data_IF_614569010501
#
_entry.id   IF_614569010501
#
_cell.length_a   1.000
_cell.length_b   1.000
_cell.length_c   1.000
_cell.angle_alpha   90.00
_cell.angle_beta   90.00
_cell.angle_gamma   90.00
#
_symmetry.space_group_name_H-M   'P 1'
#
loop_
_entity.id
_entity.type
_entity.pdbx_description
1 polymer ?
#
# COMPACT_ATOMS: atom_id res chain seq x y z
N UNK A 1 -4.97 13.44 34.17
CA UNK A 1 -3.79 12.69 34.36
C UNK A 1 -3.27 12.27 33.01
N UNK A 2 -2.45 13.04 32.45
CA UNK A 2 -1.86 12.39 31.13
C UNK A 2 -0.72 11.61 31.51
N UNK A 3 -1.01 10.16 32.33
CA UNK A 3 0.24 9.61 32.96
C UNK A 3 1.08 9.22 31.45
N UNK A 4 2.14 8.98 31.48
CA UNK A 4 2.80 8.00 30.73
C UNK A 4 3.19 6.87 30.13
N UNK A 5 1.92 6.28 29.78
CA UNK A 5 1.06 5.38 29.08
C UNK A 5 1.30 5.59 27.46
N UNK A 6 1.27 7.25 27.17
CA UNK A 6 1.66 7.06 25.65
C UNK A 6 3.12 7.15 25.18
N UNK A 7 3.95 7.27 25.78
CA UNK A 7 5.34 6.64 25.97
C UNK A 7 5.90 5.25 25.72
N UNK A 8 5.15 4.88 26.24
CA UNK A 8 5.29 2.92 26.18
C UNK A 8 4.32 2.71 25.09
N UNK A 9 3.42 2.91 24.11
CA UNK A 9 3.15 2.67 22.78
C UNK A 9 3.99 3.17 21.78
N UNK A 10 4.76 3.95 22.10
CA UNK A 10 6.05 4.49 20.97
C UNK A 10 7.01 4.00 21.10
N UNK A 11 7.43 3.57 22.18
CA UNK A 11 8.55 2.36 22.22
C UNK A 11 8.47 0.79 21.28
N UNK A 12 7.07 0.54 20.94
CA UNK A 12 6.78 -0.99 20.52
C UNK A 12 7.02 -0.63 19.46
N UNK A 13 8.21 -1.07 18.82
CA UNK A 13 9.14 -0.83 17.56
C UNK A 13 7.69 -1.18 16.28
N UNK A 14 7.15 -2.24 16.26
CA UNK A 14 6.22 -2.67 15.80
C UNK A 14 4.95 -2.06 15.23
N UNK A 15 4.56 -1.36 16.44
CA UNK A 15 3.62 -0.60 16.44
C UNK A 15 4.32 1.23 15.61
N UNK A 16 5.11 1.54 15.81
CA UNK A 16 5.77 2.93 15.18
C UNK A 16 6.17 2.08 13.70
N UNK A 17 6.55 1.43 13.27
CA UNK A 17 7.24 0.77 12.14
C UNK A 17 5.72 0.46 11.12
N UNK A 18 4.69 -0.30 11.93
CA UNK A 18 3.72 -0.28 11.00
C UNK A 18 2.68 0.85 11.06
N UNK A 19 2.94 1.37 11.74
CA UNK A 19 2.13 3.26 11.68
C UNK A 19 2.40 4.22 10.41
N UNK A 20 3.98 3.75 10.24
CA UNK A 20 5.00 4.56 9.31
C UNK A 20 4.84 3.27 8.03
N UNK A 21 4.41 2.04 8.13
CA UNK A 21 4.12 1.17 6.71
C UNK A 21 2.47 1.44 6.71
N UNK A 22 1.91 2.21 7.33
CA UNK A 22 0.19 1.99 6.98
C UNK A 22 0.11 3.73 6.32
N UNK A 23 0.46 4.46 6.71
CA UNK A 23 0.59 5.84 6.04
C UNK A 23 1.23 5.89 4.65
N UNK A 24 2.09 5.05 4.63
CA UNK A 24 3.17 4.99 3.19
C UNK A 24 2.17 3.93 2.04
N UNK A 25 1.10 2.77 2.81
CA UNK A 25 0.46 2.12 2.22
C UNK A 25 -0.64 3.15 1.61
N UNK A 26 -1.24 3.76 2.47
CA UNK A 26 -2.52 4.59 1.90
C UNK A 26 -2.09 6.18 0.86
N UNK A 27 -0.78 6.37 1.28
CA UNK A 27 -0.54 6.75 0.06
C UNK A 27 0.33 6.23 -0.80
N UNK A 28 0.42 5.56 -1.36
CA UNK A 28 0.61 4.27 -2.50
C UNK A 28 -0.72 4.19 -3.42
N UNK A 29 -1.47 3.61 -2.30
CA UNK A 29 -2.45 3.06 -2.98
C UNK A 29 -3.44 4.23 -3.77
N UNK A 30 -3.54 5.40 -2.56
CA UNK A 30 -4.52 6.39 -3.05
C UNK A 30 -3.41 7.38 -4.22
N UNK A 31 -2.43 7.33 -4.13
CA UNK A 31 -1.58 7.30 -5.84
C UNK A 31 -2.04 7.05 -7.20
N UNK A 32 -1.64 5.66 -6.56
CA UNK A 32 -2.48 4.46 -7.69
C UNK A 32 -3.48 4.75 -7.96
N UNK A 33 -4.61 5.34 -7.27
CA UNK A 33 -5.93 5.20 -8.04
C UNK A 33 -6.14 6.80 -8.65
N UNK A 34 -5.73 7.50 -8.29
CA UNK A 34 -5.74 8.69 -8.89
C UNK A 34 -5.00 9.04 -10.41
N UNK A 35 -3.92 8.49 -10.09
CA UNK A 35 -2.94 8.38 -11.76
C UNK A 35 -2.81 7.06 -12.76
N UNK A 36 -4.31 6.50 -12.48
CA UNK A 36 -4.56 5.58 -13.19
C UNK A 36 -5.33 5.62 -14.10
N UNK A 37 -6.16 6.73 -14.23
CA UNK A 37 -6.98 7.04 -15.80
C UNK A 37 -6.02 8.07 -16.40
N UNK A 38 -5.04 8.72 -15.76
CA UNK A 38 -3.47 9.58 -17.05
C UNK A 38 -2.91 8.34 -17.14
N UNK A 39 -2.23 7.49 -16.53
CA UNK A 39 -1.84 6.47 -17.16
C UNK A 39 -2.22 5.97 -18.87
N UNK A 40 -3.16 4.96 -18.13
CA UNK A 40 -4.38 4.88 -19.53
C UNK A 40 -4.22 5.52 -20.52
N UNK A 41 -4.69 6.43 -20.60
CA UNK A 41 -4.83 7.46 -21.66
C UNK A 41 -3.25 7.87 -22.15
N UNK A 42 -1.91 8.55 -21.64
CA UNK A 42 -0.96 8.69 -21.87
C UNK A 42 -0.10 7.27 -22.40
N UNK A 43 -0.34 6.52 -21.71
CA UNK A 43 0.57 5.13 -22.25
C UNK A 43 0.32 4.57 -23.18
N UNK A 44 -1.57 4.23 -22.64
CA UNK A 44 -1.88 2.86 -23.41
C UNK A 44 -3.08 2.85 -24.28
N UNK A 45 -3.60 4.73 -24.73
CA UNK A 45 -4.07 5.39 -25.48
C UNK A 45 -5.38 5.15 -25.66
N UNK A 46 -6.35 4.74 -24.42
CA UNK A 46 -7.39 4.63 -23.61
C UNK A 46 -8.41 5.90 -23.87
N UNK A 47 -9.30 5.64 -23.70
CA UNK A 47 -10.18 7.24 -23.56
C UNK A 47 -10.42 6.77 -22.21
N UNK A 48 -10.37 8.01 -21.48
CA UNK A 48 -10.78 8.29 -20.14
C UNK A 48 -12.00 7.24 -19.91
N UNK A 49 -13.24 7.60 -20.82
CA UNK A 49 -14.37 6.50 -19.82
C UNK A 49 -14.09 5.34 -20.09
N UNK A 50 -12.73 4.65 -21.19
CA UNK A 50 -12.63 3.00 -21.33
C UNK A 50 -12.07 3.17 -20.17
N UNK A 51 -10.80 3.82 -19.60
CA UNK A 51 -9.82 3.96 -18.17
C UNK A 51 -10.95 3.75 -17.08
N UNK A 52 -11.49 4.39 -16.88
CA UNK A 52 -12.37 4.31 -15.89
C UNK A 52 -13.45 3.26 -15.49
N UNK A 53 -13.77 2.68 -16.72
CA UNK A 53 -14.95 1.21 -16.53
C UNK A 53 -13.47 0.16 -15.94
N UNK A 54 -12.23 -0.15 -16.55
CA UNK A 54 -11.35 -0.92 -16.26
C UNK A 54 -10.93 -0.60 -14.87
N UNK A 55 -11.00 0.58 -14.29
CA UNK A 55 -10.98 0.95 -13.06
C UNK A 55 -11.71 0.28 -11.87
N UNK A 56 -13.41 0.95 -12.18
CA UNK A 56 -14.31 0.24 -11.63
C UNK A 56 -14.11 -1.17 -12.15
N UNK A 57 -14.17 -1.61 -12.80
CA UNK A 57 -14.67 -3.24 -12.64
C UNK A 57 -13.38 -4.13 -12.65
N UNK A 58 -12.24 -3.77 -13.38
CA UNK A 58 -10.75 -4.54 -13.37
C UNK A 58 -10.62 -4.35 -11.77
N UNK A 59 -9.68 -3.13 -11.88
CA UNK A 59 -8.96 -2.69 -10.92
C UNK A 59 -9.56 -3.10 -9.74
N UNK A 60 -10.81 -2.38 -9.23
CA UNK A 60 -11.28 -2.56 -7.91
C UNK A 60 -12.12 -4.00 -8.04
N UNK A 61 -12.28 -4.44 -9.03
CA UNK A 61 -12.76 -6.37 -9.49
C UNK A 61 -11.62 -7.13 -8.86
N UNK A 62 -10.60 -7.01 -9.48
CA UNK A 62 -9.27 -7.45 -8.88
C UNK A 62 -8.92 -7.25 -7.53
N UNK A 63 -9.03 -5.93 -6.57
CA UNK A 63 -9.17 -5.50 -5.16
C UNK A 63 -9.99 -6.21 -4.78
N UNK A 64 -11.29 -6.24 -4.79
CA UNK A 64 -12.04 -7.12 -3.93
C UNK A 64 -11.83 -8.51 -4.00
N UNK A 65 -11.79 -9.18 -5.41
CA UNK A 65 -11.20 -10.44 -5.30
C UNK A 65 -10.13 -11.03 -4.47
N UNK A 66 -9.13 -10.09 -5.00
CA UNK A 66 -8.20 -10.40 -3.79
C UNK A 66 -8.39 -10.09 -2.46
N UNK A 67 -8.97 -9.44 -2.00
CA UNK A 67 -9.31 -9.30 -0.47
C UNK A 67 -10.07 -10.52 0.07
N UNK A 68 -10.98 -10.91 -0.90
CA UNK A 68 -11.70 -12.38 -0.16
C UNK A 68 -10.96 -13.65 -0.33
N UNK A 69 -9.88 -14.02 -1.24
CA UNK A 69 -8.84 -14.99 -1.10
C UNK A 69 -7.98 -14.90 -0.25
N UNK A 70 -7.24 -13.55 -0.28
CA UNK A 70 -6.33 -13.14 0.61
C UNK A 70 -6.87 -13.05 2.10
N UNK A 71 -8.24 -12.66 2.41
CA UNK A 71 -8.77 -13.33 3.78
C UNK A 71 -8.50 -14.40 4.30
N UNK A 72 -9.48 -15.41 3.34
CA UNK A 72 -8.81 -17.15 3.15
C UNK A 72 -7.64 -17.70 3.26
N UNK A 73 -7.07 -16.98 2.57
CA UNK A 73 -5.46 -17.64 2.63
C UNK A 73 -4.87 -17.27 4.05
N UNK A 74 -5.05 -16.00 4.80
CA UNK A 74 -4.83 -15.69 5.93
C UNK A 74 -5.47 -17.04 7.29
N UNK A 75 -6.19 -17.89 6.81
CA UNK A 75 -6.24 -18.77 8.12
C UNK A 75 -5.27 -19.78 7.50
N UNK A 76 -4.88 -19.99 6.86
CA UNK A 76 -3.67 -20.94 6.75
C UNK A 76 -2.33 -20.53 7.05
N UNK A 77 -2.00 -19.13 5.98
CA UNK A 77 -0.42 -18.73 5.99
C UNK A 77 -1.06 -17.04 7.36
N UNK A 78 0.51 -17.25 7.58
CA UNK A 78 0.60 -16.85 8.93
C UNK A 78 0.75 -14.75 7.90
N UNK A 79 0.21 -13.81 8.92
CA UNK A 79 -0.18 -12.34 7.90
C UNK A 79 1.16 -11.76 7.45
N UNK A 80 2.47 -11.99 8.70
CA UNK A 80 3.48 -11.65 8.16
C UNK A 80 4.16 -12.16 6.34
N UNK A 81 3.91 -13.76 6.04
CA UNK A 81 4.54 -13.61 5.22
C UNK A 81 3.33 -13.55 3.70
N UNK A 82 1.76 -13.23 4.05
CA UNK A 82 1.12 -12.74 3.29
C UNK A 82 1.61 -11.50 2.86
N UNK A 83 1.94 -10.40 3.48
CA UNK A 83 2.15 -9.10 3.87
C UNK A 83 3.57 -8.88 2.79
N UNK A 84 4.66 -10.09 3.07
CA UNK A 84 6.09 -10.12 2.61
C UNK A 84 5.03 -10.08 1.07
N UNK A 85 4.63 -11.43 0.72
CA UNK A 85 4.39 -11.85 -0.98
C UNK A 85 3.63 -10.77 -1.58
N UNK A 86 3.03 -9.83 -0.84
CA UNK A 86 2.12 -8.88 -1.44
C UNK A 86 2.82 -7.77 -2.17
N UNK A 87 4.38 -7.23 -0.53
CA UNK A 87 4.67 -6.41 -0.96
C UNK A 87 5.71 -6.37 -2.00
N UNK A 88 6.01 -7.83 -1.88
CA UNK A 88 6.85 -7.85 -3.18
C UNK A 88 6.59 -7.68 -4.60
N UNK A 89 5.17 -8.46 -4.95
CA UNK A 89 4.22 -8.52 -5.66
C UNK A 89 3.61 -6.90 -6.46
N UNK A 90 3.70 -6.33 -5.24
CA UNK A 90 3.65 -4.98 -5.41
C UNK A 90 4.99 -3.68 -6.21
N UNK A 91 6.29 -4.03 -5.13
CA UNK A 91 7.09 -3.67 -5.80
C UNK A 91 7.39 -3.64 -7.31
N UNK A 92 7.53 -5.36 -7.08
CA UNK A 92 7.32 -5.56 -8.95
C UNK A 92 6.77 -4.99 -10.00
N UNK A 93 5.46 -5.00 -9.60
CA UNK A 93 4.53 -4.55 -10.56
C UNK A 93 4.78 -3.27 -10.64
N UNK A 94 5.49 -2.42 -9.71
CA UNK A 94 5.64 -1.03 -9.68
C UNK A 94 6.67 -0.32 -11.21
N UNK A 95 7.77 -1.48 -10.55
CA UNK A 95 9.10 -1.38 -11.43
C UNK A 95 8.72 -1.99 -13.02
N UNK A 96 8.00 -2.87 -13.15
CA UNK A 96 7.69 -2.95 -14.74
C UNK A 96 6.82 -1.76 -14.81
N UNK A 97 6.48 -0.73 -14.20
CA UNK A 97 5.02 0.27 -14.87
C UNK A 97 6.05 1.16 -14.97
N UNK A 98 7.35 1.46 -14.58
CA UNK A 98 7.78 2.43 -14.49
C UNK A 98 9.46 2.11 -15.74
N UNK A 99 9.16 1.17 -15.90
CA UNK A 99 10.36 0.64 -16.85
C UNK A 99 9.70 0.27 -18.46
N UNK A 100 8.53 -0.28 -18.09
CA UNK A 100 8.49 -0.77 -19.59
C UNK A 100 6.83 -0.55 -19.57
N UNK A 101 6.29 1.00 -19.61
CA UNK A 101 5.47 1.89 -20.03
C UNK A 101 4.58 1.26 -21.39
N UNK A 102 3.18 1.65 -21.05
CA UNK A 102 2.73 0.92 -22.13
C UNK A 102 1.23 -0.42 -22.07
N UNK A 103 1.41 -1.06 -23.02
CA UNK A 103 0.12 -2.30 -22.49
C UNK A 103 1.02 -3.44 -21.62
N UNK A 104 2.51 -3.66 -21.58
CA UNK A 104 2.94 -4.22 -20.42
C UNK A 104 2.14 -4.13 -18.58
N UNK A 105 2.93 -2.68 -18.78
CA UNK A 105 2.57 -1.84 -17.43
C UNK A 105 1.55 -1.49 -17.22
N UNK A 106 0.42 -1.54 -17.94
CA UNK A 106 -0.91 -1.48 -17.54
C UNK A 106 -1.20 -2.60 -17.22
N UNK A 107 -1.05 -4.21 -17.68
CA UNK A 107 -1.83 -5.02 -16.73
C UNK A 107 -0.64 -5.36 -15.51
N UNK A 108 0.68 -5.06 -15.69
CA UNK A 108 1.00 -4.87 -14.24
C UNK A 108 0.35 -3.70 -13.10
N UNK A 109 0.06 -2.52 -13.55
CA UNK A 109 -0.56 -1.83 -12.82
C UNK A 109 -2.12 -2.44 -12.42
N UNK A 110 -2.55 -3.09 -13.06
CA UNK A 110 -4.11 -3.85 -13.00
C UNK A 110 -3.96 -4.94 -11.48
N UNK A 111 -2.38 -5.54 -11.79
CA UNK A 111 -2.45 -6.71 -10.80
C UNK A 111 -1.96 -6.44 -9.70
N UNK A 112 -1.42 -4.89 -9.73
CA UNK A 112 -1.19 -4.43 -8.20
C UNK A 112 -2.27 -4.08 -7.26
N UNK A 113 -3.41 -4.17 -7.76
CA UNK A 113 -4.88 -4.08 -7.45
C UNK A 113 -5.28 -5.10 -6.44
N UNK A 114 -4.60 -6.29 -6.62
CA UNK A 114 -4.71 -7.62 -6.08
C UNK A 114 -3.59 -7.81 -5.08
N UNK A 115 -2.34 -7.43 -5.08
CA UNK A 115 -1.52 -7.11 -4.21
C UNK A 115 -1.90 -6.10 -3.15
N UNK A 116 -2.63 -5.09 -3.20
CA UNK A 116 -2.79 -4.29 -2.79
C UNK A 116 -4.00 -4.68 -1.26
N UNK A 117 -4.65 -5.29 -2.23
CA UNK A 117 -6.44 -5.62 -1.47
C UNK A 117 -5.79 -6.00 0.02
N UNK A 118 -5.12 -6.83 0.19
CA UNK A 118 -5.02 -7.63 1.88
C UNK A 118 -3.98 -6.33 2.43
N UNK A 119 -2.97 -5.56 2.07
CA UNK A 119 -2.07 -5.14 2.81
C UNK A 119 -2.37 -4.20 3.73
N UNK A 120 -3.73 -3.55 3.58
CA UNK A 120 -4.18 -2.68 4.65
C UNK A 120 -4.61 -3.39 6.33
N UNK A 121 -5.78 -4.38 6.10
CA UNK A 121 -5.78 -5.22 7.07
C UNK A 121 -4.69 -5.53 7.71
N UNK A 122 -3.61 -6.39 6.61
CA UNK A 122 -2.51 -6.80 7.40
C UNK A 122 -1.57 -6.24 8.24
N UNK A 123 -1.39 -5.44 7.53
CA UNK A 123 -0.41 -4.03 8.37
C UNK A 123 -1.11 -3.24 9.59
N UNK A 124 -2.15 -3.06 9.85
CA UNK A 124 -2.88 -2.71 10.77
C UNK A 124 -3.45 -4.15 12.06
N UNK A 125 -3.13 -5.02 11.58
CA UNK A 125 -3.51 -6.54 12.37
C UNK A 125 -2.08 -6.64 13.26
N UNK A 126 -0.88 -6.49 12.03
CA UNK A 126 0.41 -6.76 12.71
C UNK A 126 0.69 -5.66 13.81
N UNK A 127 -0.16 -4.50 13.25
CA UNK A 127 0.79 -3.53 14.20
C UNK A 127 0.43 -3.12 15.70
N UNK A 128 -1.18 -3.64 16.06
CA UNK A 128 -2.22 -4.13 17.04
C UNK A 128 -1.39 -5.25 17.89
N UNK A 129 -0.77 -6.15 17.33
CA UNK A 129 -0.43 -7.73 17.97
C UNK A 129 0.50 -7.27 19.54
N UNK A 130 1.06 -6.01 19.63
CA UNK A 130 1.58 -6.34 21.08
C UNK A 130 1.77 -4.91 21.75
N UNK A 131 0.39 -4.16 21.27
CA UNK A 131 0.41 -2.98 22.53
C UNK A 131 -0.83 -3.21 23.43
N UNK A 132 -1.21 -4.58 23.40
CA UNK A 132 -2.01 -5.09 25.01
C UNK A 132 -3.14 -3.93 24.97
N UNK A 133 -3.04 -3.02 26.24
CA UNK A 133 -4.20 -2.44 26.90
C UNK A 133 -4.40 -1.18 26.02
N UNK A 134 -3.04 -0.68 25.45
CA UNK A 134 -3.36 0.54 24.39
C UNK A 134 -4.01 0.26 23.35
N UNK A 135 -4.63 -0.68 22.95
CA UNK A 135 -4.88 -1.18 21.23
C UNK A 135 -6.33 -0.49 21.28
N UNK A 136 -6.71 0.21 21.95
CA UNK A 136 -8.05 1.25 21.50
C UNK A 136 -7.29 2.48 21.11
N UNK A 137 -6.26 3.13 21.64
CA UNK A 137 -5.70 4.58 21.31
C UNK A 137 -4.58 4.19 20.42
N UNK A 138 -3.90 2.95 20.01
CA UNK A 138 -3.08 2.76 19.11
C UNK A 138 -3.97 2.77 17.40
N UNK A 139 -5.07 1.65 17.88
CA UNK A 139 -6.34 1.79 16.28
C UNK A 139 -6.51 3.59 15.60
N UNK A 140 -6.28 4.17 17.07
CA UNK A 140 -7.04 6.02 16.60
C UNK A 140 -5.52 6.31 15.80
N UNK A 141 -4.32 6.19 16.26
CA UNK A 141 -3.43 6.59 15.68
C UNK A 141 -3.22 5.86 13.71
N UNK A 142 -3.45 4.57 14.40
CA UNK A 142 -3.48 3.74 12.48
C UNK A 142 -4.28 4.54 11.78
N UNK A 143 -5.77 4.67 12.27
CA UNK A 143 -6.84 5.16 11.35
C UNK A 143 -6.65 6.69 10.80
N UNK A 144 -5.57 7.77 12.08
CA UNK A 144 -5.30 8.71 11.68
C UNK A 144 -3.90 8.31 10.37
N UNK A 145 -3.42 7.51 10.43
CA UNK A 145 -2.38 7.42 8.65
C UNK A 145 -3.35 7.12 7.40
N UNK A 146 -4.16 7.42 7.42
CA UNK A 146 -5.19 7.86 6.27
C UNK A 146 -4.88 9.01 5.54
N UNK A 147 -4.33 10.21 6.36
CA UNK A 147 -3.55 11.08 5.56
C UNK A 147 -2.92 11.72 4.93
N UNK A 148 -1.72 10.20 5.09
CA UNK A 148 -0.85 9.67 3.84
C UNK A 148 -1.42 9.34 2.56
N UNK A 149 -2.51 9.70 2.15
CA UNK A 149 -3.41 9.54 1.17
C UNK A 149 -3.37 11.03 0.12
N UNK A 150 -3.26 12.07 1.29
CA UNK A 150 -3.47 13.24 0.95
C UNK A 150 -2.36 13.79 -0.14
N UNK A 151 -0.71 13.16 0.51
CA UNK A 151 0.47 13.53 0.26
C UNK A 151 1.15 12.64 -1.04
N UNK A 152 0.96 11.78 -1.29
CA UNK A 152 1.47 10.78 -2.68
C UNK A 152 0.83 11.51 -4.15
N UNK A 153 -0.31 11.64 -4.31
CA UNK A 153 -0.66 12.46 -5.35
C UNK A 153 0.16 13.86 -5.75
N UNK A 154 0.10 14.54 -4.54
CA UNK A 154 0.81 15.48 -5.16
C UNK A 154 1.89 15.56 -5.34
N UNK A 155 3.03 14.44 -4.79
CA UNK A 155 4.32 14.29 -5.07
C UNK A 155 4.15 13.83 -6.45
N UNK A 156 3.45 12.83 -6.58
CA UNK A 156 3.50 12.18 -8.07
C UNK A 156 3.09 12.70 -9.58
N UNK A 157 2.19 13.92 -9.13
CA UNK A 157 1.97 14.89 -9.78
C UNK A 157 3.32 15.68 -9.90
N UNK A 158 3.99 16.30 -9.59
CA UNK A 158 5.34 17.24 -9.71
C UNK A 158 5.94 16.16 -10.49
N UNK A 159 6.20 14.75 -9.99
CA UNK A 159 7.29 14.07 -10.72
C UNK A 159 6.81 13.75 -12.10
N UNK A 160 5.82 13.52 -12.46
CA UNK A 160 4.57 13.34 -13.73
C UNK A 160 4.79 14.56 -14.67
N UNK A 161 4.97 15.94 -14.04
CA UNK A 161 4.94 16.92 -14.75
C UNK A 161 6.30 17.23 -15.21
N UNK A 162 7.18 16.91 -14.37
CA UNK A 162 8.73 17.30 -14.92
C UNK A 162 8.73 16.10 -15.58
N UNK A 163 8.85 15.04 -16.26
CA UNK A 163 9.09 13.78 -16.60
C UNK A 163 8.37 12.96 -17.46
N UNK A 164 7.40 11.95 -17.01
CA UNK A 164 6.06 11.12 -17.61
C UNK A 164 5.43 10.73 -16.30
N UNK A 165 3.98 10.71 -16.86
CA UNK A 165 3.21 10.03 -15.67
C UNK A 165 3.92 8.92 -15.04
N UNK A 166 4.22 7.63 -15.94
CA UNK A 166 5.03 6.53 -16.17
C UNK A 166 6.25 6.70 -14.31
N UNK A 167 7.25 7.87 -14.55
CA UNK A 167 7.92 7.93 -13.46
C UNK A 167 7.50 8.55 -12.36
N UNK A 168 6.09 9.05 -11.99
CA UNK A 168 5.43 9.78 -10.75
C UNK A 168 5.28 8.11 -10.13
N UNK A 169 5.11 6.98 -10.94
CA UNK A 169 4.76 5.62 -9.91
C UNK A 169 6.42 5.46 -9.14
N UNK A 170 7.06 6.30 -8.80
CA UNK A 170 8.09 5.94 -8.30
C UNK A 170 8.30 6.27 -6.79
N UNK A 171 7.15 6.96 -6.93
CA UNK A 171 6.29 7.15 -5.39
C UNK A 171 5.77 6.23 -4.67
N UNK A 172 4.94 5.55 -5.57
CA UNK A 172 4.48 4.04 -4.62
C UNK A 172 5.27 2.79 -4.74
N UNK A 173 6.45 2.91 -5.46
CA UNK A 173 7.14 2.24 -5.56
C UNK A 173 8.42 1.97 -4.29
N UNK A 174 8.53 3.07 -3.74
CA UNK A 174 9.28 3.32 -2.57
C UNK A 174 8.76 2.88 -1.81
N UNK A 175 7.42 3.78 -1.50
CA UNK A 175 5.72 3.12 -0.32
C UNK A 175 6.15 1.64 -0.29
N UNK A 176 6.44 0.91 -0.71
CA UNK A 176 5.55 -0.96 -0.99
C UNK A 176 7.31 -1.24 -1.07
N UNK A 177 8.61 -0.16 -1.21
CA UNK A 177 9.90 -0.65 -0.34
C UNK A 177 10.02 -0.87 0.85
N UNK A 178 9.62 -0.42 1.53
CA UNK A 178 9.10 -0.13 3.18
C UNK A 178 8.50 -0.92 3.29
N UNK A 179 7.62 -0.73 2.79
CA UNK A 179 6.32 -2.12 3.71
C UNK A 179 6.61 -3.60 3.66
N UNK A 180 7.95 -4.31 2.78
CA UNK A 180 8.76 -4.89 2.00
C UNK A 180 9.47 -5.15 3.15
N UNK A 181 10.35 -3.82 3.58
CA UNK A 181 11.05 -4.10 4.37
C UNK A 181 10.26 -4.17 6.15
N UNK A 182 9.53 -3.85 6.86
CA UNK A 182 8.41 -3.80 7.78
C UNK A 182 8.51 -5.24 8.08
N UNK A 183 7.59 -5.94 6.30
CA UNK A 183 7.07 -7.46 6.68
C UNK A 183 8.55 -8.31 6.57
N UNK A 184 9.59 -8.33 5.94
CA UNK A 184 10.58 -9.38 6.19
C UNK A 184 11.26 -8.81 7.84
N UNK A 185 11.30 -7.85 8.31
CA UNK A 185 11.85 -7.45 9.53
C UNK A 185 11.02 -7.67 10.78
N UNK A 186 9.61 -7.91 10.77
CA UNK A 186 8.38 -8.28 11.75
C UNK A 186 8.98 -8.85 12.81
N UNK A 187 9.30 -10.43 12.48
CA UNK A 187 9.66 -11.27 13.75
C UNK A 187 10.92 -10.58 14.09
N UNK A 188 11.46 -9.93 13.52
CA UNK A 188 12.87 -9.12 14.47
C UNK A 188 12.11 -7.92 15.55
N UNK A 189 11.31 -7.10 15.03
CA UNK A 189 10.95 -5.93 15.78
C UNK A 189 10.25 -6.62 16.71
N UNK A 190 9.35 -7.76 16.76
CA UNK A 190 8.19 -8.20 17.78
C UNK A 190 9.14 -9.23 19.12
N UNK A 191 10.35 -9.31 18.43
CA UNK A 191 11.13 -9.67 20.02
C UNK A 191 11.79 -8.89 20.67
N UNK A 192 11.80 -6.97 20.36
CA UNK A 192 12.53 -6.24 21.27
C UNK A 192 11.32 -5.52 21.65
#
# INVERSE_FOLDING_TARGET
PADGKGTRLWKTATFTMGLLSLFLYVAAQTGINSFFINYATEHVGLTEREASVWLSFGGMGLFMGGRMAGSWLMRFVRGEKVLTACAAGALVCMAVVILMPGSMGWYFLLLCFLCESIMFPTIFSLSLRHVGVHTKQASSYLVMSIVGGAIAPVLMGFIADEDSMAAGFIVPLACFAEILWFATRYRKLARK
#
